data_IF_552155713296
#
_entry.id   IF_552155713296
#
_cell.length_a   1.000
_cell.length_b   1.000
_cell.length_c   1.000
_cell.angle_alpha   90.00
_cell.angle_beta   90.00
_cell.angle_gamma   90.00
#
_symmetry.space_group_name_H-M   'P 1'
#
loop_
_entity.id
_entity.type
_entity.pdbx_description
1 polymer ?
#
# COMPACT_ATOMS: atom_id res chain seq x y z
N UNK A 1 -0.68 -13.90 -2.59
CA UNK A 1 -0.20 -14.17 -0.93
C UNK A 1 -1.38 -14.25 -0.15
N UNK A 2 -2.98 -13.64 -0.47
CA UNK A 2 -3.59 -14.52 0.06
C UNK A 2 -4.67 -15.42 0.08
N UNK A 3 -3.95 -16.36 -1.08
CA UNK A 3 -4.49 -17.56 -1.71
C UNK A 3 -5.56 -18.12 -1.08
N UNK A 4 -6.79 -17.09 -1.65
CA UNK A 4 -7.88 -17.50 -1.31
C UNK A 4 -8.27 -17.08 -2.90
N UNK A 5 -9.16 -18.60 -3.32
CA UNK A 5 -9.48 -18.45 -4.62
C UNK A 5 -11.32 -17.73 -4.65
N UNK A 6 -12.15 -17.48 -3.66
CA UNK A 6 -12.92 -17.18 -3.40
C UNK A 6 -13.42 -16.59 -2.44
N UNK A 7 -13.35 -15.19 -1.68
CA UNK A 7 -13.54 -14.17 -0.83
C UNK A 7 -15.32 -14.15 -0.54
N UNK A 8 -16.33 -14.88 -1.17
CA UNK A 8 -17.17 -15.01 -1.15
C UNK A 8 -18.05 -14.63 0.51
N UNK A 9 -18.66 -14.19 0.81
CA UNK A 9 -19.48 -13.83 2.27
C UNK A 9 -18.35 -13.09 2.93
N UNK A 10 -17.07 -13.00 2.46
CA UNK A 10 -16.10 -12.45 3.54
C UNK A 10 -16.15 -10.73 3.36
N UNK A 11 -15.70 -10.02 4.43
CA UNK A 11 -15.70 -8.68 4.30
C UNK A 11 -14.56 -8.35 4.24
N UNK A 12 -13.97 -7.33 3.32
CA UNK A 12 -13.03 -6.99 2.74
C UNK A 12 -12.83 -5.44 2.95
N UNK A 13 -11.66 -4.91 4.08
CA UNK A 13 -11.41 -3.60 3.75
C UNK A 13 -10.18 -3.49 3.18
N UNK A 14 -10.43 -2.09 2.04
CA UNK A 14 -9.11 -2.20 1.49
C UNK A 14 -8.72 -0.56 1.96
N UNK A 15 -7.86 -0.33 2.67
CA UNK A 15 -7.05 1.04 3.14
C UNK A 15 -6.06 1.12 2.37
N UNK A 16 -6.66 2.52 1.85
CA UNK A 16 -5.85 3.40 0.23
C UNK A 16 -5.64 2.76 -0.73
N UNK A 17 -7.34 2.46 -1.09
CA UNK A 17 -7.59 2.29 -2.14
C UNK A 17 -7.19 2.77 -3.92
N UNK A 18 -6.16 3.47 -3.73
CA UNK A 18 -5.56 4.33 -4.81
C UNK A 18 -6.53 4.28 -6.43
N UNK A 19 -6.16 3.64 -7.10
CA UNK A 19 -7.11 3.24 -8.19
C UNK A 19 -7.72 2.43 -8.10
N UNK A 20 -8.20 1.74 -6.98
CA UNK A 20 -9.09 0.86 -6.71
C UNK A 20 -9.22 -0.64 -7.16
N UNK A 21 -7.90 -1.19 -7.95
CA UNK A 21 -7.75 -2.06 -8.91
C UNK A 21 -7.73 -3.49 -8.03
N UNK A 22 -7.71 -3.34 -6.85
CA UNK A 22 -7.79 -4.33 -5.30
C UNK A 22 -8.77 -4.61 -4.60
N UNK A 23 -9.45 -3.66 -4.54
CA UNK A 23 -11.54 -3.44 -3.94
C UNK A 23 -12.06 -4.17 -5.46
N UNK A 24 -11.46 -3.73 -6.65
CA UNK A 24 -12.34 -4.62 -8.06
C UNK A 24 -12.10 -5.95 -7.77
N UNK A 25 -10.68 -6.23 -7.55
CA UNK A 25 -10.59 -8.09 -7.29
C UNK A 25 -10.74 -8.44 -6.48
N UNK A 26 -11.22 -8.21 -5.31
CA UNK A 26 -11.63 -8.81 -4.40
C UNK A 26 -13.01 -8.58 -4.73
N UNK A 27 -14.06 -7.68 -5.23
CA UNK A 27 -15.33 -7.75 -5.57
C UNK A 27 -15.76 -8.53 -6.59
N UNK A 28 -15.11 -8.71 -7.44
CA UNK A 28 -14.59 -9.80 -8.35
C UNK A 28 -15.11 -11.26 -7.81
N UNK A 29 -14.06 -11.13 -6.87
CA UNK A 29 -13.88 -12.87 -5.74
C UNK A 29 -15.17 -12.82 -5.07
N UNK A 30 -15.64 -12.09 -4.91
CA UNK A 30 -17.38 -12.16 -4.33
C UNK A 30 -17.64 -11.15 -2.68
N UNK A 31 -16.37 -10.48 -2.43
CA UNK A 31 -16.35 -10.32 -1.26
C UNK A 31 -17.34 -9.14 -1.28
N UNK A 32 -17.79 -8.76 0.19
CA UNK A 32 -18.19 -7.32 0.66
C UNK A 32 -17.18 -6.65 0.09
N UNK A 33 -17.18 -5.57 -0.07
CA UNK A 33 -15.92 -4.40 -0.08
C UNK A 33 -16.10 -3.03 0.39
N UNK A 34 -15.45 -2.89 1.46
CA UNK A 34 -15.29 -1.14 1.68
C UNK A 34 -14.01 -0.59 1.14
N UNK A 35 -13.24 0.44 0.89
CA UNK A 35 -12.86 1.43 0.33
C UNK A 35 -12.70 2.42 0.76
N UNK A 36 -11.21 3.06 1.48
CA UNK A 36 -11.62 4.18 1.25
C UNK A 36 -9.81 4.54 1.31
N UNK A 37 -9.98 6.04 0.78
CA UNK A 37 -8.87 6.88 0.59
C UNK A 37 -8.41 8.08 1.10
N UNK A 38 -7.48 8.84 1.67
CA UNK A 38 -7.05 10.39 1.92
C UNK A 38 -7.20 10.99 0.84
N UNK A 39 -6.37 10.58 -0.31
CA UNK A 39 -6.65 11.42 -1.74
C UNK A 39 -8.25 11.45 -2.72
N UNK A 40 -9.12 12.22 -2.26
CA UNK A 40 -10.06 12.43 -3.58
C UNK A 40 -10.19 11.78 -4.61
N UNK A 41 -8.86 12.39 -5.28
CA UNK A 41 -8.20 11.86 -6.84
C UNK A 41 -9.10 10.33 -6.63
N UNK A 42 -8.07 9.64 -5.99
CA UNK A 42 -7.73 8.27 -5.68
C UNK A 42 -9.47 7.48 -5.05
N UNK A 43 -10.07 8.39 -4.77
CA UNK A 43 -11.80 7.76 -4.27
C UNK A 43 -12.37 8.57 -5.55
N UNK A 44 -12.08 8.86 -6.36
CA UNK A 44 -12.71 8.96 -7.89
C UNK A 44 -12.87 8.04 -8.55
N UNK A 45 -11.32 7.86 -8.67
CA UNK A 45 -10.85 6.68 -9.88
C UNK A 45 -11.62 5.46 -9.28
N UNK A 46 -11.62 5.43 -7.76
CA UNK A 46 -12.35 3.74 -7.30
C UNK A 46 -13.80 3.93 -7.69
N UNK A 47 -14.05 4.84 -7.14
CA UNK A 47 -16.06 5.41 -7.56
C UNK A 47 -15.84 4.98 -8.88
N UNK A 48 -15.22 5.62 -10.02
CA UNK A 48 -15.03 5.20 -11.37
C UNK A 48 -15.36 3.62 -11.55
N UNK A 49 -14.55 2.67 -11.49
CA UNK A 49 -14.34 1.46 -11.64
C UNK A 49 -15.58 1.10 -11.10
N UNK A 50 -16.13 1.09 -9.94
CA UNK A 50 -17.19 0.43 -9.27
C UNK A 50 -18.23 0.76 -10.29
N UNK A 51 -18.76 1.89 -11.27
CA UNK A 51 -19.64 2.96 -11.79
C UNK A 51 -19.41 2.02 -13.28
N UNK A 52 -18.32 1.39 -13.74
CA UNK A 52 -18.19 0.49 -15.13
C UNK A 52 -18.72 -0.65 -14.41
N UNK A 53 -18.04 -1.50 -13.53
CA UNK A 53 -18.29 -2.64 -13.40
C UNK A 53 -18.76 -3.07 -12.64
N UNK A 54 -19.88 -2.20 -11.30
CA UNK A 54 -20.56 -2.66 -10.60
C UNK A 54 -21.68 -1.69 -10.43
N UNK A 55 -22.48 -1.40 -11.10
CA UNK A 55 -23.28 0.12 -11.36
C UNK A 55 -24.43 -0.53 -10.13
N UNK A 56 -24.56 0.08 -9.44
CA UNK A 56 -25.99 0.15 -8.36
C UNK A 56 -25.66 -1.56 -7.23
N UNK A 57 -24.00 -1.78 -6.74
CA UNK A 57 -23.62 -2.50 -6.30
C UNK A 57 -23.85 -1.69 -4.87
N UNK A 58 -24.38 -2.85 -3.65
CA UNK A 58 -24.38 -2.12 -2.28
C UNK A 58 -23.19 -2.67 -1.91
N UNK A 59 -22.80 -4.10 -2.55
CA UNK A 59 -21.47 -4.82 -1.45
C UNK A 59 -20.48 -4.17 -1.76
N UNK A 60 -20.08 -2.75 -2.50
CA UNK A 60 -18.77 -2.23 -1.89
C UNK A 60 -19.45 -0.50 -1.84
N UNK A 61 -18.49 -0.10 -1.00
CA UNK A 61 -18.85 0.81 -0.54
C UNK A 61 -17.50 1.91 -0.49
N UNK A 62 -17.49 3.48 -1.04
CA UNK A 62 -16.33 3.76 -1.20
C UNK A 62 -16.18 5.11 -0.70
N UNK A 63 -15.36 5.54 0.59
CA UNK A 63 -14.95 6.95 0.67
C UNK A 63 -13.99 7.73 1.11
N UNK A 64 -14.23 8.74 1.44
CA UNK A 64 -12.82 9.66 1.73
C UNK A 64 -12.49 9.07 3.37
N UNK A 65 -11.34 8.73 3.49
CA UNK A 65 -11.05 8.58 4.79
C UNK A 65 -9.50 8.41 5.29
N UNK A 66 -9.21 8.43 6.37
CA UNK A 66 -7.52 8.35 7.10
C UNK A 66 -7.39 7.16 7.66
N UNK A 67 -6.17 6.55 7.67
CA UNK A 67 -5.95 5.67 8.74
C UNK A 67 -5.62 5.96 9.69
N UNK A 68 -5.44 7.16 9.93
CA UNK A 68 -4.90 7.81 10.89
C UNK A 68 -5.79 8.32 11.81
N UNK A 69 -6.86 8.85 11.08
CA UNK A 69 -8.21 8.77 12.24
C UNK A 69 -9.20 7.56 12.59
N UNK A 70 -8.53 7.61 14.25
CA UNK A 70 -9.05 6.95 15.11
C UNK A 70 -10.42 6.49 15.22
N UNK A 71 -10.71 8.06 15.28
CA UNK A 71 -12.69 7.83 15.18
C UNK A 71 -13.41 7.08 14.16
N UNK A 72 -12.88 7.71 12.82
CA UNK A 72 -13.35 7.10 11.91
C UNK A 72 -12.83 5.61 11.63
N UNK A 73 -12.10 4.95 11.51
CA UNK A 73 -11.53 3.73 11.68
C UNK A 73 -12.25 2.81 12.61
N UNK A 74 -12.52 3.18 13.71
CA UNK A 74 -13.00 2.55 14.93
C UNK A 74 -14.89 2.22 14.27
N UNK A 75 -15.13 3.30 13.96
CA UNK A 75 -16.59 3.47 13.49
C UNK A 75 -17.27 2.83 12.34
N UNK A 76 -15.76 1.96 11.46
CA UNK A 76 -15.63 1.12 10.25
C UNK A 76 -16.48 -0.48 10.78
N UNK A 77 -16.08 -0.86 11.86
CA UNK A 77 -16.76 -1.92 12.23
C UNK A 77 -15.47 -3.10 12.01
N UNK A 78 -15.55 -4.25 11.93
CA UNK A 78 -14.63 -5.23 11.94
C UNK A 78 -14.77 -6.09 10.63
N UNK A 79 -13.39 -6.20 9.88
CA UNK A 79 -13.52 -7.20 8.67
C UNK A 79 -12.76 -8.27 8.73
N UNK A 80 -12.97 -9.54 7.88
CA UNK A 80 -12.25 -11.00 7.54
C UNK A 80 -11.01 -10.36 7.05
N UNK A 81 -10.95 -9.44 6.03
CA UNK A 81 -9.59 -9.31 5.69
C UNK A 81 -9.67 -7.97 5.53
N UNK A 82 -8.10 -7.51 6.22
CA UNK A 82 -8.02 -5.74 6.20
C UNK A 82 -6.41 -5.80 5.03
N UNK A 83 -6.83 -5.14 3.94
CA UNK A 83 -5.61 -4.81 3.08
C UNK A 83 -5.30 -3.65 3.42
N UNK A 84 -3.43 -3.17 2.98
CA UNK A 84 -3.06 -2.08 2.82
C UNK A 84 -1.73 -2.34 1.94
N UNK A 85 -1.59 -1.98 0.89
CA UNK A 85 -0.44 -2.31 0.10
C UNK A 85 -0.43 -1.17 -0.25
N UNK A 86 1.55 -0.31 0.07
CA UNK A 86 2.10 0.92 -0.34
C UNK A 86 1.57 2.07 0.34
N UNK A 87 0.66 2.05 1.21
CA UNK A 87 0.30 3.03 2.06
C UNK A 87 0.53 3.61 3.65
N UNK A 88 0.85 2.70 4.18
CA UNK A 88 1.16 2.84 5.86
C UNK A 88 1.89 3.70 5.76
N UNK A 89 2.91 3.37 5.20
CA UNK A 89 4.37 4.27 5.07
C UNK A 89 4.55 5.68 4.43
N UNK A 90 3.32 5.59 4.17
CA UNK A 90 3.52 7.26 3.23
C UNK A 90 2.39 8.20 4.37
N UNK A 91 2.28 7.84 5.34
CA UNK A 91 1.11 8.41 6.59
C UNK A 91 2.11 9.35 7.35
N UNK A 92 3.16 9.15 7.08
CA UNK A 92 4.33 10.39 8.64
C UNK A 92 4.12 9.71 9.82
N UNK A 93 2.93 8.79 10.25
CA UNK A 93 2.51 8.18 11.21
C UNK A 93 2.75 6.48 11.25
N UNK A 94 3.57 6.09 10.33
CA UNK A 94 3.40 4.60 9.93
C UNK A 94 2.81 3.47 11.44
N UNK A 95 4.02 3.51 12.38
CA UNK A 95 3.51 2.64 13.23
C UNK A 95 1.90 3.12 13.77
N UNK A 96 1.72 4.06 13.73
CA UNK A 96 0.17 4.21 14.39
C UNK A 96 -0.88 4.22 13.40
N UNK A 97 -0.71 4.16 12.04
CA UNK A 97 -1.14 3.84 10.99
C UNK A 97 -1.46 2.09 10.66
N UNK A 98 -0.07 1.55 11.10
CA UNK A 98 -0.41 0.03 11.52
C UNK A 98 -1.33 -0.61 12.79
N UNK A 99 -1.62 0.17 13.84
CA UNK A 99 -2.12 0.15 15.48
C UNK A 99 -4.01 0.35 14.58
N UNK A 100 -3.79 1.27 14.09
CA UNK A 100 -5.64 1.66 13.69
C UNK A 100 -5.50 0.52 12.67
N UNK A 101 -5.10 -0.40 11.88
CA UNK A 101 -5.22 -1.44 10.99
C UNK A 101 -5.95 -2.57 12.04
N UNK A 102 -5.74 -2.70 13.24
CA UNK A 102 -5.58 -3.54 13.99
C UNK A 102 -6.95 -3.47 14.92
N UNK A 103 -7.34 -2.60 15.06
CA UNK A 103 -8.99 -2.10 15.53
C UNK A 103 -10.16 -2.60 14.35
N UNK A 104 -9.55 -3.09 12.77
CA UNK A 104 -10.64 -3.42 12.03
C UNK A 104 -10.70 -4.93 11.93
N UNK A 105 -10.34 -5.83 12.48
CA UNK A 105 -9.91 -6.71 12.33
C UNK A 105 -10.82 -8.21 13.02
N UNK A 106 -11.40 -8.95 12.80
CA UNK A 106 -12.31 -9.76 13.40
C UNK A 106 -11.21 -10.91 14.02
N UNK A 107 -11.75 -11.67 15.05
CA UNK A 107 -11.10 -12.76 15.12
C UNK A 107 -11.20 -13.61 14.06
N UNK A 108 -9.84 -14.66 14.04
CA UNK A 108 -9.13 -15.08 13.18
C UNK A 108 -8.97 -14.31 11.81
N UNK A 109 -9.77 -12.83 11.68
CA UNK A 109 -9.11 -12.57 10.55
C UNK A 109 -7.75 -12.25 9.89
N UNK A 110 -7.40 -11.70 9.10
CA UNK A 110 -6.00 -11.52 7.96
C UNK A 110 -6.10 -10.48 7.97
N UNK A 111 -4.62 -9.67 8.27
CA UNK A 111 -4.13 -8.26 7.56
C UNK A 111 -3.14 -8.91 6.35
N UNK A 112 -3.37 -8.04 5.60
CA UNK A 112 -2.03 -7.95 4.32
C UNK A 112 -1.39 -6.68 4.17
N UNK A 113 -0.25 -6.42 4.54
CA UNK A 113 0.25 -5.29 4.33
C UNK A 113 1.53 -5.45 3.55
N UNK A 114 1.97 -3.94 2.43
CA UNK A 114 3.29 -3.82 2.39
C UNK A 114 3.97 -2.84 2.66
N UNK A 115 5.33 -3.08 2.84
CA UNK A 115 6.22 -1.62 3.95
C UNK A 115 7.28 -1.76 3.36
N UNK A 116 7.90 -0.49 3.07
CA UNK A 116 9.43 -0.22 2.21
C UNK A 116 10.02 -0.99 3.37
N UNK A 117 10.98 -2.07 2.74
CA UNK A 117 12.51 -1.96 2.99
C UNK A 117 13.36 -0.89 3.87
N UNK A 118 13.80 -0.99 5.05
CA UNK A 118 14.72 -0.14 6.01
C UNK A 118 16.29 -0.50 5.00
N UNK A 119 17.01 -0.07 3.96
CA UNK A 119 18.11 -0.39 3.81
C UNK A 119 19.04 0.78 4.56
N UNK A 120 19.22 1.10 5.50
CA UNK A 120 20.31 2.10 6.14
C UNK A 120 19.90 3.11 5.71
N UNK A 121 21.39 3.52 5.60
CA UNK A 121 21.93 4.88 4.56
C UNK A 121 21.33 5.24 3.78
N UNK A 122 20.74 4.38 2.60
CA UNK A 122 20.54 4.27 1.51
C UNK A 122 18.95 4.87 1.66
N UNK A 123 18.27 3.77 2.94
CA UNK A 123 16.84 4.42 3.17
C UNK A 123 16.90 5.86 3.72
N UNK A 124 17.59 6.66 4.36
CA UNK A 124 18.23 7.90 4.66
C UNK A 124 18.47 8.84 3.71
N UNK A 125 18.84 8.07 2.65
CA UNK A 125 19.33 9.43 1.29
C UNK A 125 17.81 9.12 0.97
N UNK A 126 16.97 8.44 0.62
CA UNK A 126 15.92 8.39 -0.40
C UNK A 126 15.01 9.23 -0.09
N UNK A 127 14.86 9.57 1.56
CA UNK A 127 13.82 10.24 2.66
C UNK A 127 14.64 11.88 2.30
N UNK A 128 15.81 11.80 2.17
CA UNK A 128 16.31 13.35 2.31
C UNK A 128 15.97 13.72 1.03
N UNK A 129 15.77 13.02 -0.74
CA UNK A 129 15.53 13.45 -1.52
C UNK A 129 13.92 13.49 -1.91
N UNK A 130 13.48 12.83 -1.26
CA UNK A 130 11.73 13.14 -1.65
C UNK A 130 11.14 14.42 -0.27
N UNK A 131 12.09 14.50 0.35
CA UNK A 131 11.66 15.63 0.92
C UNK A 131 12.05 16.88 0.47
N UNK A 132 13.50 16.77 -0.02
CA UNK A 132 13.36 18.05 -1.00
C UNK A 132 12.69 18.37 -2.37
N UNK A 133 12.52 17.21 -2.96
CA UNK A 133 11.47 17.37 -3.99
C UNK A 133 9.91 17.93 -3.65
N UNK A 134 9.56 17.49 -2.49
CA UNK A 134 8.13 18.52 -2.00
C UNK A 134 8.59 19.63 -1.67
N UNK A 135 9.60 20.27 -1.34
CA UNK A 135 10.01 21.67 -1.07
C UNK A 135 9.60 22.75 -1.67
N UNK A 136 10.04 22.43 -2.95
CA UNK A 136 9.78 23.85 -3.55
C UNK A 136 9.81 23.62 -5.15
N UNK A 137 9.54 24.17 -6.10
CA UNK A 137 9.72 23.73 -7.40
C UNK A 137 11.20 24.00 -8.13
N UNK A 138 11.76 24.74 -7.02
CA UNK A 138 13.15 24.62 -7.90
C UNK A 138 14.32 23.70 -7.29
N UNK A 139 14.17 23.05 -5.88
CA UNK A 139 14.82 21.99 -5.67
C UNK A 139 13.87 20.62 -6.49
N UNK A 140 12.71 20.61 -6.62
CA UNK A 140 12.26 20.05 -7.39
C UNK A 140 12.43 19.59 -9.24
N UNK A 141 12.92 20.67 -9.59
CA UNK A 141 12.78 21.46 -10.67
C UNK A 141 14.74 19.93 -10.60
N UNK A 142 15.55 20.03 -9.67
CA UNK A 142 16.72 20.21 -9.73
C UNK A 142 17.08 18.63 -9.25
N UNK A 143 16.23 18.24 -8.63
CA UNK A 143 16.17 16.37 -8.07
C UNK A 143 16.14 15.94 -9.08
N UNK A 144 14.47 16.27 -10.04
CA UNK A 144 14.24 15.36 -11.38
C UNK A 144 15.74 15.54 -12.40
N UNK A 145 16.36 16.53 -12.32
CA UNK A 145 17.31 16.56 -13.12
C UNK A 145 18.68 15.81 -13.14
N UNK A 146 18.68 15.76 -11.56
CA UNK A 146 19.99 15.16 -11.13
C UNK A 146 20.14 13.34 -11.14
N UNK A 147 18.28 13.13 -10.81
CA UNK A 147 18.27 11.62 -10.92
C UNK A 147 17.90 10.83 -12.44
N UNK A 148 17.53 12.04 -13.14
CA UNK A 148 17.02 11.24 -14.41
C UNK A 148 18.10 10.57 -15.25
N UNK A 149 19.67 10.66 -15.33
CA UNK A 149 20.40 9.96 -15.71
C UNK A 149 20.57 8.21 -15.09
N UNK A 150 19.92 8.19 -13.79
CA UNK A 150 20.04 6.94 -12.92
C UNK A 150 18.54 6.53 -13.10
N UNK A 151 17.87 6.62 -12.69
CA UNK A 151 16.25 6.48 -12.68
C UNK A 151 15.52 6.44 -14.33
N UNK A 152 15.80 7.15 -15.28
CA UNK A 152 15.33 6.96 -16.24
C UNK A 152 16.50 6.43 -17.50
N UNK A 153 17.49 7.13 -18.02
CA UNK A 153 18.35 7.26 -18.51
C UNK A 153 18.97 5.32 -18.97
N UNK A 154 19.13 5.16 -17.50
CA UNK A 154 20.18 3.58 -17.43
C UNK A 154 18.85 2.44 -17.29
N UNK A 155 17.61 2.82 -16.46
CA UNK A 155 17.12 1.83 -16.64
C UNK A 155 15.97 1.45 -17.98
N UNK A 156 16.09 2.95 -18.86
CA UNK A 156 15.67 2.68 -20.47
C UNK A 156 16.52 1.94 -21.31
N UNK A 157 18.01 2.08 -20.97
CA UNK A 157 19.08 1.20 -21.65
C UNK A 157 19.16 -0.34 -21.08
N UNK A 158 19.10 -0.42 -20.09
CA UNK A 158 18.66 -2.03 -19.72
C UNK A 158 17.42 -2.36 -20.33
N UNK A 159 16.32 -2.16 -20.14
CA UNK A 159 15.25 -2.51 -20.99
C UNK A 159 15.76 -2.98 -22.15
N UNK A 160 16.00 -2.02 -22.86
CA UNK A 160 16.56 -1.82 -24.31
C UNK A 160 17.70 -3.37 -24.92
N UNK A 161 18.10 -3.10 -23.99
CA UNK A 161 19.16 -4.51 -23.86
C UNK A 161 18.73 -5.61 -24.03
N UNK A 162 17.44 -5.69 -22.66
CA UNK A 162 17.46 -7.08 -22.24
C UNK A 162 16.13 -7.30 -23.34
N UNK A 163 15.92 -6.10 -24.01
CA UNK A 163 14.29 -6.80 -24.78
C UNK A 163 13.07 -6.80 -23.73
N UNK A 164 13.03 -6.55 -22.74
CA UNK A 164 12.37 -6.06 -21.76
C UNK A 164 11.22 -5.06 -21.38
N UNK A 165 10.66 -4.41 -23.04
CA UNK A 165 9.89 -3.18 -22.89
C UNK A 165 8.80 -3.27 -22.50
N UNK A 166 7.71 -4.16 -22.18
CA UNK A 166 6.90 -4.50 -21.19
C UNK A 166 7.04 -3.67 -19.76
N UNK A 167 6.07 -3.45 -19.69
CA UNK A 167 6.24 -2.49 -18.21
C UNK A 167 5.08 -3.12 -17.57
N UNK A 168 5.95 -3.91 -16.44
CA UNK A 168 5.25 -4.01 -15.29
C UNK A 168 4.16 -2.70 -14.88
N UNK A 169 3.14 -2.87 -14.38
CA UNK A 169 1.89 -1.79 -13.67
C UNK A 169 1.44 -0.91 -15.24
N UNK A 170 1.68 -1.39 -15.97
CA UNK A 170 1.10 -0.47 -17.52
C UNK A 170 1.39 1.47 -16.99
N UNK A 171 2.64 1.59 -16.21
CA UNK A 171 3.22 2.94 -15.77
C UNK A 171 4.31 3.55 -16.57
N UNK A 172 4.26 4.47 -17.37
CA UNK A 172 5.73 4.95 -18.35
C UNK A 172 6.57 5.12 -17.47
N UNK A 173 8.27 4.54 -17.84
CA UNK A 173 9.65 4.83 -16.98
C UNK A 173 9.32 6.69 -16.34
N UNK A 174 8.64 7.57 -17.11
CA UNK A 174 8.90 8.96 -16.65
C UNK A 174 7.97 9.17 -15.09
N UNK A 175 6.82 8.26 -15.57
CA UNK A 175 5.71 8.24 -14.48
C UNK A 175 6.27 7.57 -13.56
N UNK A 176 6.77 6.53 -13.12
CA UNK A 176 7.17 5.92 -12.51
C UNK A 176 8.57 6.40 -11.87
N UNK A 177 9.29 7.28 -12.11
CA UNK A 177 10.44 7.96 -11.55
C UNK A 177 9.46 9.18 -10.91
N UNK A 178 9.00 9.52 -11.60
CA UNK A 178 8.29 11.06 -10.64
C UNK A 178 7.24 10.28 -9.71
N UNK A 179 6.55 9.59 -9.35
CA UNK A 179 5.93 8.60 -8.45
C UNK A 179 7.00 8.16 -7.26
N UNK A 180 7.94 7.67 -7.75
CA UNK A 180 9.40 7.67 -6.75
C UNK A 180 9.81 8.97 -6.02
N UNK A 181 9.75 9.68 -6.89
CA UNK A 181 10.31 11.03 -6.17
C UNK A 181 9.59 11.92 -5.28
N UNK A 182 8.34 11.43 -6.02
CA UNK A 182 7.18 12.20 -5.21
C UNK A 182 6.66 11.38 -3.41
N UNK A 183 7.03 10.38 -3.61
CA UNK A 183 6.05 9.58 -2.60
C UNK A 183 7.11 9.90 -1.24
N UNK A 184 6.25 11.24 -0.53
CA UNK A 184 6.76 11.48 0.70
C UNK A 184 5.25 11.81 1.32
N UNK A 185 5.31 11.63 3.05
CA UNK A 185 6.39 10.96 3.36
C UNK A 185 6.55 9.59 3.28
N UNK A 186 7.99 9.32 3.36
CA UNK A 186 8.98 8.29 3.43
C UNK A 186 9.44 7.76 4.43
N UNK A 187 8.70 6.39 4.60
CA UNK A 187 8.90 5.72 6.11
C UNK A 187 9.56 4.70 5.64
N UNK A 188 9.98 3.45 6.69
CA UNK A 188 10.94 2.22 5.80
C UNK A 188 10.86 1.38 7.52
N UNK A 189 10.56 0.36 7.59
CA UNK A 189 10.98 -0.69 8.31
C UNK A 189 11.86 -2.18 7.92
N UNK A 190 12.46 -2.23 9.05
CA UNK A 190 13.23 -3.59 8.89
C UNK A 190 12.22 -4.74 9.08
N UNK A 191 12.26 -6.39 8.43
CA UNK A 191 11.09 -7.05 8.32
C UNK A 191 11.20 -7.58 10.01
N UNK A 192 12.00 -7.32 10.40
CA UNK A 192 11.66 -8.42 12.19
C UNK A 192 11.00 -7.38 12.83
N UNK A 193 10.86 -6.15 13.01
CA UNK A 193 10.30 -5.22 13.80
C UNK A 193 8.43 -5.12 13.44
N UNK A 194 8.52 -5.10 11.99
CA UNK A 194 7.10 -5.43 11.66
C UNK A 194 6.45 -6.83 11.90
N UNK A 195 6.79 -7.58 11.95
CA UNK A 195 6.19 -8.81 12.93
C UNK A 195 6.59 -8.88 14.47
N UNK A 196 7.45 -8.32 14.75
CA UNK A 196 7.44 -8.01 16.18
C UNK A 196 6.69 -7.34 17.19
N UNK A 197 5.94 -6.50 16.12
CA UNK A 197 5.23 -5.43 15.93
C UNK A 197 3.32 -5.90 16.12
N UNK A 198 3.32 -6.72 15.50
CA UNK A 198 1.88 -7.73 14.76
C UNK A 198 2.27 -8.64 15.95
N UNK A 199 3.15 -9.09 16.31
CA UNK A 199 2.99 -10.34 17.03
C UNK A 199 2.67 -10.07 18.26
N UNK A 200 3.12 -8.74 18.76
CA UNK A 200 2.61 -8.26 20.07
C UNK A 200 1.75 -7.94 20.63
N UNK A 201 0.89 -7.85 19.60
CA UNK A 201 -0.91 -7.47 19.49
C UNK A 201 -1.53 -8.99 19.09
N UNK A 202 -0.88 -9.98 19.25
CA UNK A 202 -1.71 -11.32 19.24
C UNK A 202 -1.90 -12.00 17.66
N UNK A 203 -1.38 -11.12 16.52
CA UNK A 203 -1.13 -11.73 15.17
C UNK A 203 0.01 -12.24 14.97
N UNK A 204 -0.08 -13.27 14.08
CA UNK A 204 0.76 -14.11 13.47
C UNK A 204 1.29 -14.15 11.90
N UNK A 205 2.37 -14.33 12.10
CA UNK A 205 3.01 -14.61 9.94
C UNK A 205 2.65 -15.63 9.69
N UNK A 206 1.80 -15.31 9.20
CA UNK A 206 1.37 -16.96 8.03
C UNK A 206 2.17 -16.34 6.40
N UNK A 207 2.02 -15.74 6.05
CA UNK A 207 3.07 -15.65 4.70
C UNK A 207 4.24 -14.20 4.43
N UNK A 208 4.84 -14.41 4.19
CA UNK A 208 5.84 -13.06 3.62
C UNK A 208 6.55 -12.83 2.66
N UNK A 209 6.70 -12.09 1.65
CA UNK A 209 7.79 -11.84 0.14
C UNK A 209 8.57 -10.71 0.90
N UNK A 210 9.98 -10.89 0.61
CA UNK A 210 10.57 -9.83 0.90
C UNK A 210 11.28 -9.14 -0.69
N UNK A 211 11.96 -8.08 -0.51
CA UNK A 211 12.64 -7.85 -1.94
C UNK A 211 13.76 -8.15 -1.93
N UNK A 212 14.15 -9.08 -0.76
CA UNK A 212 15.60 -9.95 -0.92
C UNK A 212 16.58 -8.51 -0.77
N UNK A 213 16.34 -7.60 0.54
CA UNK A 213 17.02 -6.53 0.44
C UNK A 213 17.40 -5.58 -0.24
N UNK A 214 16.59 -5.70 -1.12
CA UNK A 214 16.46 -4.16 -2.14
C UNK A 214 15.68 -3.06 -1.71
N UNK A 215 15.69 -2.29 -2.70
CA UNK A 215 14.49 -1.50 -2.87
C UNK A 215 13.64 -1.49 -2.84
N UNK A 216 12.50 -1.40 -2.21
CA UNK A 216 11.14 -1.91 -2.72
C UNK A 216 10.31 -2.00 -1.13
N UNK A 217 9.24 -2.92 -1.36
CA UNK A 217 8.19 -3.55 -0.37
C UNK A 217 8.42 -4.70 0.15
N UNK A 218 8.70 -5.02 1.66
CA UNK A 218 8.24 -5.96 2.24
C UNK A 218 6.78 -6.46 2.34
N UNK A 219 6.04 -7.43 1.49
CA UNK A 219 4.48 -8.25 1.93
C UNK A 219 4.28 -8.98 2.87
N UNK A 220 3.58 -8.84 4.02
CA UNK A 220 3.14 -9.81 5.09
C UNK A 220 1.79 -10.02 5.40
N UNK A 221 1.61 -11.35 5.49
CA UNK A 221 0.07 -11.66 6.05
C UNK A 221 -0.14 -12.13 7.57
N UNK A 222 -0.68 -11.27 8.23
CA UNK A 222 -0.97 -12.18 9.40
C UNK A 222 -2.34 -12.17 9.93
N UNK A 223 -2.73 -12.85 10.72
CA UNK A 223 -3.85 -13.75 10.95
C UNK A 223 -3.90 -13.63 12.50
N UNK A 224 -5.54 -12.64 12.73
CA UNK A 224 -5.44 -12.92 14.29
C UNK A 224 -5.80 -14.35 15.05
N UNK A 225 -4.90 -14.42 16.38
CA UNK A 225 -5.09 -15.56 16.89
C UNK A 225 -5.58 -15.04 18.50
N UNK A 226 -6.90 -15.36 18.99
CA UNK A 226 -6.83 -15.14 20.02
C UNK A 226 -6.02 -15.64 21.15
N UNK A 227 -5.24 -15.43 22.27
CA UNK A 227 -3.97 -16.23 23.03
C UNK A 227 -5.11 -17.05 23.76
N UNK A 228 -6.59 -17.16 23.77
CA UNK A 228 -7.40 -17.95 24.52
C UNK A 228 -7.83 -19.82 23.08
N UNK A 229 -7.31 -18.96 22.12
CA UNK A 229 -7.70 -20.27 21.39
C UNK A 229 -6.58 -21.32 21.30
#
# INVERSE_FOLDING_TARGET
MLDMEHLKGLQFLDIGSGSGLFSLAARFSGASVYSFDYDPESVNCTKELKRRYFTNDDCWKIEAGSILDKEYIESLGKFDIVYSWGVLHHTGNMYEAMKNTILTVKPKGRIFISIYNDQGWISRYWRSVKKLYNSNIFTRAFIVLFHIPYLFCFRLMLRTCTGRLSMSRGMSLWHDMIDWLGGYPFEVAKPEKIVEFYHKEGFFLTKMKTCGGRQGCNEYVFEYRNPKD
#
